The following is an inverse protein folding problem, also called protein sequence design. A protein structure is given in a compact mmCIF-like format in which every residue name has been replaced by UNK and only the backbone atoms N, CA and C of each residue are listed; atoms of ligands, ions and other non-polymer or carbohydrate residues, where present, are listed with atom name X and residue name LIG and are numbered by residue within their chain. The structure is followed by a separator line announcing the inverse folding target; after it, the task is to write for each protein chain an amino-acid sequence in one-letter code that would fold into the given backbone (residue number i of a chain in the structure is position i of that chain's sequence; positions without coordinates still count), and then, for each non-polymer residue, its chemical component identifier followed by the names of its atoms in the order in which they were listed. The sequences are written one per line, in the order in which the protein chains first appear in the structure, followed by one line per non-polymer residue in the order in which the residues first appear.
data_IF_008205733269
#
_entry.id   IF_008205733269
#
_cell.length_a   1.000
_cell.length_b   1.000
_cell.length_c   1.000
_cell.angle_alpha   90.00
_cell.angle_beta   90.00
_cell.angle_gamma   90.00
#
_symmetry.space_group_name_H-M   'P 1'
#
loop_
_entity.id
_entity.type
_entity.pdbx_description
1 polymer ?
#
# COMPACT_ATOMS: atom_id res chain seq x y z
N UNK A 1 -18.41 -6.62 -7.83
CA UNK A 1 -18.77 -8.07 -8.73
C UNK A 1 -18.00 -9.11 -8.03
N UNK A 2 -18.27 -10.32 -7.86
CA UNK A 2 -17.40 -11.34 -7.55
C UNK A 2 -16.04 -11.72 -9.03
N UNK A 3 -15.19 -12.29 -7.97
CA UNK A 3 -14.12 -12.22 -9.19
C UNK A 3 -14.25 -13.29 -10.45
N UNK A 4 -15.09 -14.32 -10.00
CA UNK A 4 -15.32 -14.96 -11.05
C UNK A 4 -16.16 -13.87 -12.42
N UNK A 5 -17.34 -13.33 -11.70
CA UNK A 5 -17.85 -12.34 -13.13
C UNK A 5 -16.84 -11.77 -13.94
N UNK A 6 -16.09 -11.16 -13.52
CA UNK A 6 -14.82 -10.56 -14.24
C UNK A 6 -13.41 -10.86 -14.72
N UNK A 7 -13.16 -12.27 -14.86
CA UNK A 7 -13.03 -13.19 -15.05
C UNK A 7 -13.92 -13.85 -16.61
N UNK A 8 -14.86 -13.76 -16.10
CA UNK A 8 -15.96 -13.79 -17.36
C UNK A 8 -16.38 -12.83 -18.57
N UNK A 9 -15.93 -11.88 -18.28
CA UNK A 9 -15.86 -10.80 -18.64
C UNK A 9 -14.67 -9.84 -18.97
N UNK A 10 -13.44 -11.02 -19.13
CA UNK A 10 -12.47 -10.81 -19.35
C UNK A 10 -11.50 -9.81 -18.78
N UNK A 11 -11.92 -8.89 -17.75
CA UNK A 11 -11.34 -7.89 -17.02
C UNK A 11 -10.53 -8.55 -16.20
N UNK A 12 -10.31 -9.87 -15.74
CA UNK A 12 -9.59 -10.21 -14.47
C UNK A 12 -8.77 -11.47 -14.58
N UNK A 13 -7.29 -12.06 -15.04
CA UNK A 13 -7.18 -13.25 -15.05
C UNK A 13 -6.80 -13.70 -13.37
N UNK A 14 -7.30 -14.65 -13.56
CA UNK A 14 -7.21 -15.68 -12.13
C UNK A 14 -6.26 -16.55 -12.23
N UNK A 15 -4.93 -16.40 -11.38
CA UNK A 15 -4.12 -17.65 -11.75
C UNK A 15 -3.62 -18.54 -10.21
N UNK A 16 -3.39 -19.57 -9.99
CA UNK A 16 -2.88 -20.28 -8.85
C UNK A 16 -1.63 -19.99 -8.67
N UNK A 17 -1.11 -19.50 -7.90
CA UNK A 17 0.48 -19.07 -7.58
C UNK A 17 0.46 -19.70 -6.11
N UNK A 18 1.53 -20.69 -6.03
CA UNK A 18 1.66 -21.27 -4.79
C UNK A 18 0.43 -21.63 -4.04
N UNK A 19 -0.26 -22.21 -4.59
CA UNK A 19 -1.67 -22.94 -4.24
C UNK A 19 -2.85 -22.12 -3.64
N UNK A 20 -2.36 -20.52 -3.99
CA UNK A 20 -3.69 -19.41 -3.98
C UNK A 20 -4.00 -19.15 -4.95
N UNK A 21 -5.02 -18.30 -4.96
CA UNK A 21 -5.96 -17.88 -6.39
C UNK A 21 -5.56 -16.12 -6.20
N UNK A 22 -4.80 -15.77 -6.95
CA UNK A 22 -4.38 -14.67 -7.40
C UNK A 22 -4.80 -14.09 -8.19
N UNK A 23 -5.16 -12.70 -8.73
CA UNK A 23 -6.23 -11.70 -9.63
C UNK A 23 -5.19 -11.02 -9.57
N UNK A 24 -5.23 -10.37 -10.92
CA UNK A 24 -4.37 -9.42 -11.94
C UNK A 24 -5.68 -8.88 -12.69
N UNK A 25 -5.35 -6.92 -13.34
CA UNK A 25 -6.38 -6.87 -14.37
C UNK A 25 -5.59 -7.48 -15.70
N UNK A 26 -6.12 -7.97 -16.42
CA UNK A 26 -6.01 -8.18 -18.21
C UNK A 26 -5.78 -6.73 -18.60
N UNK A 27 -5.36 -6.21 -19.88
CA UNK A 27 -5.10 -5.42 -20.59
C UNK A 27 -6.49 -4.73 -21.01
N UNK A 28 -7.47 -5.53 -21.01
CA UNK A 28 -8.46 -5.18 -21.36
C UNK A 28 -9.45 -4.18 -20.04
N UNK A 29 -8.86 -5.10 -18.61
CA UNK A 29 -9.32 -4.58 -17.58
C UNK A 29 -8.76 -3.15 -17.28
N UNK A 30 -7.63 -3.16 -17.95
CA UNK A 30 -6.62 -1.35 -17.57
C UNK A 30 -7.38 -0.70 -18.05
N UNK A 31 -7.72 -1.10 -19.42
CA UNK A 31 -8.04 0.31 -20.15
C UNK A 31 -9.89 0.60 -19.28
N UNK A 32 -10.32 -0.69 -19.27
CA UNK A 32 -12.10 -0.16 -18.44
C UNK A 32 -12.28 0.37 -17.41
N UNK A 33 -11.02 0.18 -16.70
CA UNK A 33 -10.62 0.70 -15.15
C UNK A 33 -10.06 2.61 -15.82
N UNK A 34 -9.63 2.71 -16.92
CA UNK A 34 -9.31 4.13 -17.06
C UNK A 34 -10.08 4.92 -17.65
N UNK A 35 -11.04 4.27 -18.40
CA UNK A 35 -12.48 4.80 -19.48
C UNK A 35 -13.55 5.11 -18.13
N UNK A 36 -13.45 4.55 -17.31
CA UNK A 36 -14.79 4.15 -15.99
C UNK A 36 -14.21 4.56 -14.84
N UNK A 37 -12.58 5.34 -14.92
CA UNK A 37 -12.69 5.72 -13.41
C UNK A 37 -13.20 6.61 -12.75
N UNK A 38 -13.99 7.24 -13.34
CA UNK A 38 -15.12 8.65 -13.16
C UNK A 38 -16.42 7.99 -12.02
N UNK A 39 -17.27 6.72 -12.69
CA UNK A 39 -17.99 5.76 -12.86
C UNK A 39 -17.54 4.92 -10.93
N UNK A 40 -16.44 4.51 -11.12
CA UNK A 40 -15.84 3.37 -10.47
C UNK A 40 -15.79 3.97 -9.35
N UNK A 41 -15.49 5.29 -9.07
CA UNK A 41 -14.90 5.97 -7.87
C UNK A 41 -13.27 5.78 -7.42
N UNK A 42 -13.77 5.83 -5.78
CA UNK A 42 -12.57 5.65 -5.06
C UNK A 42 -12.98 4.46 -4.05
N UNK A 43 -12.74 3.30 -4.11
CA UNK A 43 -13.26 2.40 -3.13
C UNK A 43 -13.61 2.35 -2.06
N UNK A 44 -11.86 3.72 -1.53
CA UNK A 44 -11.60 3.85 -0.27
C UNK A 44 -12.00 5.21 0.29
N UNK A 45 -12.66 5.85 -0.34
CA UNK A 45 -13.23 7.01 -0.28
C UNK A 45 -14.04 7.34 1.16
N UNK A 46 -14.88 6.29 1.52
CA UNK A 46 -15.46 6.33 3.42
C UNK A 46 -14.57 5.81 3.82
N UNK A 47 -13.62 5.34 3.88
CA UNK A 47 -12.07 4.59 4.80
C UNK A 47 -11.28 6.38 4.90
N UNK A 48 -11.36 6.93 3.78
CA UNK A 48 -10.61 8.26 4.05
C UNK A 48 -11.09 9.04 4.66
N UNK A 49 -12.62 9.26 4.12
CA UNK A 49 -13.28 10.15 5.22
C UNK A 49 -13.71 10.01 6.78
N UNK A 50 -13.83 8.64 7.01
CA UNK A 50 -13.96 7.85 8.33
C UNK A 50 -12.32 8.62 9.33
N UNK A 51 -11.32 8.08 8.43
CA UNK A 51 -10.33 8.72 9.02
C UNK A 51 -9.98 10.21 9.46
N UNK A 52 -10.78 11.20 8.79
CA UNK A 52 -10.75 12.53 9.01
C UNK A 52 -10.00 13.25 9.13
N UNK A 53 -10.23 14.58 8.78
CA UNK A 53 -9.05 15.79 8.60
C UNK A 53 -8.32 15.94 10.03
N UNK A 54 -8.18 15.26 11.26
CA UNK A 54 -7.72 15.72 12.00
C UNK A 54 -6.48 14.76 12.94
N UNK A 55 -6.35 14.03 12.14
CA UNK A 55 -4.73 12.50 12.43
C UNK A 55 -3.82 12.34 11.07
N UNK A 56 -3.10 13.00 11.38
CA UNK A 56 -1.69 13.30 10.27
C UNK A 56 -2.05 11.64 9.64
N UNK A 57 -2.14 12.39 8.42
CA UNK A 57 -1.92 11.60 6.74
C UNK A 57 -0.32 10.13 6.70
N UNK A 58 -0.78 9.68 7.84
CA UNK A 58 0.29 8.17 7.43
C UNK A 58 0.62 7.25 7.04
N UNK A 59 -0.14 7.87 5.60
CA UNK A 59 -0.30 7.06 4.17
C UNK A 59 0.58 8.02 3.40
N UNK A 60 0.39 9.30 3.70
CA UNK A 60 1.61 10.18 2.46
C UNK A 60 2.58 10.01 3.28
N UNK A 61 2.63 9.90 4.38
CA UNK A 61 4.33 10.11 5.40
C UNK A 61 5.05 8.84 4.59
N UNK A 62 4.08 7.71 4.92
CA UNK A 62 4.77 6.55 4.63
C UNK A 62 5.22 6.24 3.07
N UNK A 63 4.48 6.91 2.20
CA UNK A 63 4.53 7.50 0.45
C UNK A 63 6.17 8.01 0.25
N UNK A 64 5.64 9.30 1.43
CA UNK A 64 7.25 10.21 0.94
C UNK A 64 8.85 8.96 1.32
N UNK A 65 8.64 8.48 2.57
CA UNK A 65 9.68 7.55 3.26
C UNK A 65 10.09 6.21 1.80
N UNK A 66 8.87 5.38 1.84
CA UNK A 66 9.12 4.60 0.31
C UNK A 66 10.10 5.54 -0.75
N UNK A 67 9.93 6.65 -0.32
CA UNK A 67 10.65 7.29 -2.40
C UNK A 67 11.86 7.67 -1.77
N UNK A 68 12.27 8.01 -0.48
CA UNK A 68 13.16 8.56 0.23
C UNK A 68 14.13 6.79 -0.04
N UNK A 69 13.76 5.85 0.73
CA UNK A 69 14.30 4.72 0.45
C UNK A 69 14.74 4.36 -0.72
N UNK A 70 13.77 3.98 -2.23
CA UNK A 70 13.92 3.82 -3.35
C UNK A 70 15.25 4.76 -3.78
N UNK A 71 15.38 5.87 -3.25
CA UNK A 71 16.58 7.15 -3.92
C UNK A 71 17.66 6.60 -3.21
N UNK A 72 18.18 6.32 -2.05
CA UNK A 72 18.82 5.20 -1.64
C UNK A 72 19.30 4.13 -2.03
N UNK A 73 18.54 3.32 -2.48
CA UNK A 73 18.45 2.10 -3.01
C UNK A 73 19.25 2.26 -4.68
N UNK A 74 18.53 2.82 -5.32
CA UNK A 74 19.29 3.67 -6.45
C UNK A 74 20.38 4.28 -6.50
N UNK A 75 20.57 5.44 -5.89
CA UNK A 75 21.80 6.04 -5.79
C UNK A 75 22.75 6.03 -4.61
N UNK A 76 22.59 5.31 -3.68
CA UNK A 76 23.23 5.25 -2.91
C UNK A 76 24.37 4.42 -2.81
N UNK A 77 25.67 4.95 -1.56
CA UNK A 77 26.75 4.13 -1.59
C UNK A 77 26.16 3.17 -0.60
N UNK A 78 27.07 2.06 -0.05
CA UNK A 78 26.87 1.33 0.59
C UNK A 78 26.75 1.37 2.26
N UNK A 79 27.39 2.92 2.56
CA UNK A 79 27.65 3.15 3.59
C UNK A 79 26.03 4.02 4.02
N UNK A 80 25.70 4.46 3.16
CA UNK A 80 24.35 4.99 2.98
C UNK A 80 23.45 4.33 3.04
N UNK A 81 23.07 2.96 2.71
CA UNK A 81 22.17 1.93 2.57
C UNK A 81 22.38 0.97 3.74
N UNK A 82 23.36 1.19 4.85
CA UNK A 82 23.46 0.43 6.02
C UNK A 82 22.76 1.43 6.99
N UNK A 83 22.87 3.06 6.87
CA UNK A 83 22.24 4.08 7.85
C UNK A 83 20.97 4.16 7.56
N UNK A 84 20.33 3.93 5.83
CA UNK A 84 19.04 3.96 6.42
C UNK A 84 18.04 2.58 6.80
N UNK A 85 19.15 1.15 6.53
CA UNK A 85 18.86 0.16 7.25
C UNK A 85 18.64 0.43 8.55
N UNK A 86 19.30 1.04 9.26
CA UNK A 86 19.28 1.53 11.06
C UNK A 86 18.29 2.56 10.91
N UNK A 87 18.28 3.59 10.48
CA UNK A 87 16.78 4.19 11.00
C UNK A 87 15.58 3.45 10.60
N UNK A 88 15.33 2.96 9.59
CA UNK A 88 14.39 1.93 9.49
C UNK A 88 13.98 1.32 10.61
N UNK A 89 14.82 0.24 11.17
CA UNK A 89 14.95 -0.51 12.06
C UNK A 89 14.41 -0.02 13.55
N UNK A 90 15.40 1.38 13.88
CA UNK A 90 14.84 2.13 15.02
C UNK A 90 13.61 2.61 14.68
N UNK A 91 12.62 3.20 13.55
CA UNK A 91 11.56 3.80 13.19
C UNK A 91 10.38 2.51 13.59
N UNK A 92 10.72 1.12 13.31
CA UNK A 92 9.74 0.33 13.51
C UNK A 92 9.61 0.07 14.99
N UNK A 93 10.87 -0.30 15.67
CA UNK A 93 10.47 -0.19 17.41
C UNK A 93 9.96 1.00 17.68
N UNK A 94 10.51 2.18 17.54
CA UNK A 94 9.50 3.50 18.13
C UNK A 94 8.02 3.56 17.50
N UNK A 95 7.53 2.60 16.83
CA UNK A 95 5.93 2.51 16.18
C UNK A 95 5.40 1.49 17.49
N UNK A 96 6.58 0.07 17.48
CA UNK A 96 6.33 -0.36 18.68
C UNK A 96 5.40 -0.32 19.93
N UNK A 97 6.48 1.17 20.30
CA UNK A 97 6.86 1.26 21.74
C UNK A 97 5.42 2.18 21.99
N UNK A 98 5.26 3.20 21.19
CA UNK A 98 3.67 3.50 21.02
C UNK A 98 2.30 3.08 21.33
N UNK A 99 2.72 1.89 20.28
CA UNK A 99 1.55 0.61 20.96
C UNK A 99 1.47 0.16 22.58
N UNK A 100 2.80 -0.14 22.56
CA UNK A 100 3.47 -0.87 24.11
C UNK A 100 2.86 0.10 25.63
N UNK A 101 3.20 1.61 25.22
CA UNK A 101 3.24 2.51 25.96
C UNK A 101 1.78 3.09 26.57
N UNK A 102 0.61 2.49 25.53
CA UNK A 102 -0.93 2.68 25.50
C UNK A 102 -1.61 1.80 26.45
N UNK A 103 -0.43 0.19 26.19
CA UNK A 103 -0.76 -0.58 26.79
C UNK A 103 -0.80 -0.28 28.33
N UNK A 104 0.07 0.31 28.86
CA UNK A 104 0.80 0.17 30.52
C UNK A 104 0.24 1.42 31.47
N UNK A 105 -1.39 1.29 31.08
CA UNK A 105 -1.87 3.08 31.79
C UNK A 105 -3.24 2.25 31.76
N UNK A 106 -3.17 0.91 32.85
CA UNK A 106 -4.46 0.40 33.85
C UNK A 106 -3.98 0.44 35.47
#
# INVERSE_FOLDING_TARGET
PALAQLEDEGLVLIEKVSGRKTARLTDEGLAHVEEHREDLGDPFAEVREAVGEQELDLRGLLHQLFGAVAQVAAAGTPEQARQAAEILTEARRSMYRILAEDTGKE
#
